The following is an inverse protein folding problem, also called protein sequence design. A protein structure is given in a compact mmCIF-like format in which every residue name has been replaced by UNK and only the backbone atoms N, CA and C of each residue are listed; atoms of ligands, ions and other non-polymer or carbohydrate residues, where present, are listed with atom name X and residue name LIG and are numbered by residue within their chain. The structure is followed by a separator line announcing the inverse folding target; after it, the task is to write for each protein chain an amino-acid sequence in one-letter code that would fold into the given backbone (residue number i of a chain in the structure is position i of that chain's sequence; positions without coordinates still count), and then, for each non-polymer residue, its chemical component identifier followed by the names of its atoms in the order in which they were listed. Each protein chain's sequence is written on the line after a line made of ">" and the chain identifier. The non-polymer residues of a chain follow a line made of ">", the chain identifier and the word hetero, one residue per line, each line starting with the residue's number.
data_IF_009223937911
#
_entry.id   IF_009223937911
#
_cell.length_a   1.000
_cell.length_b   1.000
_cell.length_c   1.000
_cell.angle_alpha   90.00
_cell.angle_beta   90.00
_cell.angle_gamma   90.00
#
_symmetry.space_group_name_H-M   'P 1'
#
loop_
_entity.id
_entity.type
_entity.pdbx_description
1 polymer ?
#
# COMPACT_ATOMS: atom_id res chain seq x y z
N UNK A 1 -46.02 -52.07 27.83
CA UNK A 1 -44.52 -51.47 28.16
C UNK A 1 -43.81 -51.52 26.89
N UNK A 2 -43.76 -52.42 26.01
CA UNK A 2 -42.90 -52.24 24.61
C UNK A 2 -43.09 -50.81 23.98
N UNK A 3 -44.06 -49.82 23.78
CA UNK A 3 -44.58 -48.88 23.39
C UNK A 3 -43.83 -47.75 23.53
N UNK A 4 -43.61 -47.46 25.12
CA UNK A 4 -43.40 -46.60 26.12
C UNK A 4 -41.16 -46.38 25.79
N UNK A 5 -40.68 -47.05 26.06
CA UNK A 5 -39.41 -47.25 25.75
C UNK A 5 -38.80 -47.01 24.48
N UNK A 6 -39.48 -46.84 23.38
CA UNK A 6 -39.19 -46.20 22.16
C UNK A 6 -39.35 -44.90 22.06
N UNK A 7 -40.09 -44.54 22.84
CA UNK A 7 -40.16 -42.71 22.46
C UNK A 7 -39.30 -42.13 23.30
N UNK A 8 -38.81 -42.72 24.57
CA UNK A 8 -37.64 -42.13 25.29
C UNK A 8 -36.16 -42.50 24.59
N UNK A 9 -36.07 -43.42 23.63
CA UNK A 9 -34.73 -43.06 22.82
C UNK A 9 -35.02 -42.15 22.20
N UNK A 10 -35.88 -41.87 21.46
CA UNK A 10 -35.97 -40.77 20.53
C UNK A 10 -35.82 -39.54 21.10
N UNK A 11 -36.45 -38.98 22.00
CA UNK A 11 -36.12 -37.93 22.97
C UNK A 11 -34.93 -37.38 23.36
N UNK A 12 -33.29 -38.64 23.31
CA UNK A 12 -32.50 -38.51 24.16
C UNK A 12 -31.58 -37.74 22.97
N UNK A 13 -31.71 -38.13 21.44
CA UNK A 13 -30.81 -38.20 19.83
C UNK A 13 -31.41 -36.55 19.55
N UNK A 14 -32.13 -35.81 20.58
CA UNK A 14 -32.21 -34.54 20.10
C UNK A 14 -31.51 -33.04 21.08
N UNK A 15 -30.81 -33.67 21.97
CA UNK A 15 -30.13 -32.87 22.92
C UNK A 15 -28.65 -32.84 22.67
N UNK A 16 -27.92 -33.25 21.55
CA UNK A 16 -26.56 -32.79 21.41
C UNK A 16 -26.43 -31.54 20.60
N UNK A 17 -26.82 -30.47 20.51
CA UNK A 17 -26.33 -29.14 20.05
C UNK A 17 -25.45 -28.40 21.34
N UNK A 18 -24.13 -28.91 21.46
CA UNK A 18 -23.19 -28.50 22.39
C UNK A 18 -23.26 -27.20 21.31
N UNK A 19 -22.97 -26.12 21.96
CA UNK A 19 -22.53 -25.11 22.01
C UNK A 19 -21.14 -24.73 21.41
N UNK A 20 -21.44 -24.19 19.68
CA UNK A 20 -20.29 -25.15 18.83
C UNK A 20 -20.06 -23.82 17.98
N UNK A 21 -18.42 -22.79 19.08
CA UNK A 21 -17.88 -21.68 17.95
C UNK A 21 -17.90 -22.13 16.27
N UNK A 22 -16.82 -21.40 15.62
CA UNK A 22 -16.45 -21.62 14.38
C UNK A 22 -15.78 -23.18 14.39
N UNK A 23 -16.36 -23.86 13.82
CA UNK A 23 -15.57 -25.07 13.06
C UNK A 23 -15.15 -25.55 11.68
N UNK A 24 -13.53 -25.43 12.05
CA UNK A 24 -13.04 -25.13 10.08
C UNK A 24 -12.67 -26.59 10.41
N UNK A 25 -12.25 -26.21 8.72
CA UNK A 25 -11.89 -27.62 7.89
C UNK A 25 -10.55 -27.79 8.32
N UNK A 26 -10.39 -29.72 7.72
CA UNK A 26 -9.07 -29.70 7.76
C UNK A 26 -9.14 -30.00 6.59
N UNK A 27 -7.84 -30.06 6.28
CA UNK A 27 -7.33 -30.57 5.02
C UNK A 27 -6.43 -29.30 3.99
N UNK A 28 -5.92 -29.06 2.69
CA UNK A 28 -5.42 -28.69 2.41
C UNK A 28 -6.28 -27.51 1.54
N UNK A 29 -5.98 -26.34 0.88
CA UNK A 29 -6.90 -25.16 0.37
C UNK A 29 -7.59 -25.76 -0.56
N UNK A 30 -7.02 -26.49 -1.69
CA UNK A 30 -7.82 -27.25 -2.78
C UNK A 30 -9.31 -27.44 -2.27
N UNK A 31 -9.26 -28.76 -1.64
CA UNK A 31 -10.04 -29.25 -1.18
C UNK A 31 -11.20 -28.38 -0.39
N UNK A 32 -11.11 -27.75 0.65
CA UNK A 32 -11.69 -26.75 0.97
C UNK A 32 -12.40 -26.19 0.02
N UNK A 33 -11.48 -25.44 -1.14
CA UNK A 33 -12.84 -24.86 -2.48
C UNK A 33 -13.28 -25.60 -3.29
N UNK A 34 -12.81 -27.46 -2.84
CA UNK A 34 -13.77 -28.02 -3.50
C UNK A 34 -15.07 -28.02 -3.33
N UNK A 35 -14.73 -28.29 -1.96
CA UNK A 35 -16.20 -28.17 -0.66
C UNK A 35 -17.34 -27.20 -0.70
N UNK A 36 -16.54 -25.87 -1.10
CA UNK A 36 -17.32 -24.83 -1.03
C UNK A 36 -17.87 -24.20 -2.31
N UNK A 37 -17.32 -25.44 -3.50
CA UNK A 37 -18.10 -25.31 -4.66
C UNK A 37 -19.27 -26.30 -4.60
N UNK A 38 -19.47 -27.33 -3.88
CA UNK A 38 -19.98 -28.63 -4.15
C UNK A 38 -21.60 -27.56 -3.37
N UNK A 39 -20.86 -27.12 -2.15
CA UNK A 39 -21.96 -26.62 -0.94
C UNK A 39 -22.55 -25.11 -1.81
N UNK A 40 -21.72 -24.76 -2.77
CA UNK A 40 -22.35 -23.13 -3.12
C UNK A 40 -22.31 -22.06 -2.25
N UNK A 41 -21.16 -22.15 -1.56
CA UNK A 41 -20.63 -21.15 -0.61
C UNK A 41 -19.38 -20.49 -0.50
N UNK A 42 -19.23 -18.94 0.41
CA UNK A 42 -17.80 -18.90 -0.15
C UNK A 42 -17.19 -19.93 1.45
N UNK A 43 -16.04 -19.71 0.81
CA UNK A 43 -14.62 -19.75 2.42
C UNK A 43 -14.27 -19.05 2.93
N UNK A 44 -14.72 -18.78 4.02
CA UNK A 44 -14.23 -18.26 5.40
C UNK A 44 -12.79 -18.10 5.35
N UNK A 45 -11.65 -17.74 5.83
CA UNK A 45 -10.31 -17.95 5.30
C UNK A 45 -9.62 -16.93 6.79
N UNK A 46 -9.42 -17.91 8.40
CA UNK A 46 -8.69 -17.04 9.12
C UNK A 46 -7.00 -17.04 8.82
N UNK A 47 -6.65 -15.84 8.29
CA UNK A 47 -5.17 -15.95 7.97
C UNK A 47 -4.44 -15.59 9.17
N UNK A 48 -3.79 -16.32 10.14
CA UNK A 48 -2.94 -15.68 11.34
C UNK A 48 -1.60 -15.80 10.82
N UNK A 49 -0.83 -16.04 12.72
CA UNK A 49 0.49 -16.25 12.70
C UNK A 49 0.31 -16.53 13.86
N UNK A 50 1.27 -17.78 14.36
CA UNK A 50 2.03 -18.56 15.30
C UNK A 50 1.80 -17.64 16.80
N UNK A 51 2.42 -16.12 16.19
CA UNK A 51 2.65 -15.46 17.28
C UNK A 51 1.95 -14.00 17.52
N UNK A 52 1.21 -14.08 16.69
CA UNK A 52 -0.16 -12.63 17.01
C UNK A 52 -0.73 -12.85 18.19
N UNK A 53 -0.81 -12.26 18.47
CA UNK A 53 -1.80 -11.82 20.09
C UNK A 53 -2.95 -11.82 19.62
N UNK A 54 -3.51 -10.75 18.85
CA UNK A 54 -4.67 -10.54 18.72
C UNK A 54 -5.69 -12.12 17.69
N UNK A 55 -5.03 -12.23 16.87
CA UNK A 55 -5.23 -13.63 16.68
C UNK A 55 -5.52 -14.92 17.30
N UNK A 56 -4.86 -14.93 18.48
CA UNK A 56 -5.00 -15.74 19.57
C UNK A 56 -6.40 -15.20 20.64
N UNK A 57 -6.26 -13.98 20.82
CA UNK A 57 -7.70 -13.44 21.44
C UNK A 57 -8.71 -13.95 20.54
N UNK A 58 -9.29 -13.55 19.02
CA UNK A 58 -10.48 -13.70 18.34
C UNK A 58 -10.64 -15.60 18.44
N UNK A 59 -9.50 -16.85 18.40
CA UNK A 59 -9.72 -17.60 18.51
C UNK A 59 -9.95 -18.01 19.99
N UNK A 60 -9.61 -17.54 21.12
CA UNK A 60 -9.97 -17.83 22.71
C UNK A 60 -11.45 -17.31 22.70
N UNK A 61 -11.90 -16.03 22.30
CA UNK A 61 -12.75 -15.59 22.30
C UNK A 61 -14.28 -15.62 21.25
N UNK A 62 -14.05 -14.66 20.14
CA UNK A 62 -15.15 -14.41 19.51
C UNK A 62 -15.42 -15.38 18.24
N UNK A 63 -14.62 -16.38 18.43
CA UNK A 63 -14.90 -17.79 17.39
C UNK A 63 -15.42 -18.55 18.47
N UNK A 64 -15.37 -18.74 19.62
CA UNK A 64 -16.08 -19.77 20.56
C UNK A 64 -17.78 -19.38 20.71
N UNK A 65 -17.99 -17.97 20.30
CA UNK A 65 -19.58 -17.60 20.51
C UNK A 65 -20.20 -18.66 19.94
N UNK A 66 -21.33 -18.94 20.40
CA UNK A 66 -22.45 -19.47 19.44
C UNK A 66 -23.05 -19.09 18.79
N UNK A 67 -23.00 -17.95 18.60
CA UNK A 67 -24.17 -16.78 17.76
C UNK A 67 -23.20 -16.89 16.29
N UNK A 68 -21.87 -16.56 16.69
CA UNK A 68 -21.00 -16.79 15.85
C UNK A 68 -20.72 -17.77 15.04
N UNK A 69 -20.30 -19.16 15.78
CA UNK A 69 -20.21 -20.30 15.07
C UNK A 69 -21.64 -20.85 13.89
N UNK A 70 -22.76 -20.99 14.74
CA UNK A 70 -23.84 -20.88 13.72
C UNK A 70 -23.54 -20.32 13.01
N UNK A 71 -23.54 -19.16 12.89
CA UNK A 71 -23.85 -18.04 11.79
C UNK A 71 -22.93 -18.67 10.52
N UNK A 72 -21.41 -18.69 11.04
CA UNK A 72 -20.29 -19.03 10.51
C UNK A 72 -20.19 -20.78 9.88
N UNK A 73 -20.72 -21.21 10.27
CA UNK A 73 -20.82 -23.10 10.08
C UNK A 73 -22.04 -23.04 9.01
N UNK A 74 -23.55 -22.26 9.18
CA UNK A 74 -24.53 -22.40 8.18
C UNK A 74 -23.97 -21.55 7.17
N UNK A 75 -23.06 -20.74 6.73
CA UNK A 75 -23.05 -19.96 5.64
C UNK A 75 -21.73 -19.59 5.05
N UNK A 76 -20.74 -20.34 6.01
CA UNK A 76 -19.65 -20.47 4.81
C UNK A 76 -18.97 -21.83 5.15
N UNK A 77 -17.61 -22.35 4.03
CA UNK A 77 -16.70 -23.10 4.72
C UNK A 77 -15.73 -22.13 5.36
N UNK A 78 -15.58 -22.77 6.69
CA UNK A 78 -14.46 -22.24 7.83
C UNK A 78 -13.21 -22.92 7.41
N UNK A 79 -12.03 -21.87 7.48
CA UNK A 79 -10.72 -22.31 7.03
C UNK A 79 -9.70 -21.46 7.62
N UNK A 80 -8.76 -22.25 8.34
CA UNK A 80 -7.66 -21.54 8.93
C UNK A 80 -6.53 -21.82 8.47
N UNK A 81 -5.37 -20.89 8.69
CA UNK A 81 -4.12 -21.12 7.62
C UNK A 81 -3.02 -20.17 8.47
N UNK A 82 -2.01 -20.64 8.63
CA UNK A 82 -1.09 -19.93 9.31
C UNK A 82 0.15 -19.34 8.04
N UNK A 83 0.28 -18.09 8.30
CA UNK A 83 0.14 -17.64 7.13
C UNK A 83 2.10 -17.58 6.72
N UNK A 84 2.80 -18.15 8.18
CA UNK A 84 4.88 -18.66 7.90
C UNK A 84 4.52 -20.18 7.91
N UNK A 85 3.62 -20.83 7.37
CA UNK A 85 3.72 -22.46 7.22
C UNK A 85 3.47 -23.03 5.81
N UNK A 86 3.68 -23.85 5.26
CA UNK A 86 3.55 -24.79 4.09
C UNK A 86 2.46 -23.80 2.75
N UNK A 87 1.18 -24.60 2.70
CA UNK A 87 0.53 -22.98 1.67
C UNK A 87 0.00 -22.14 1.99
N UNK A 88 0.37 -21.76 3.07
CA UNK A 88 -0.20 -20.52 3.80
C UNK A 88 1.08 -18.99 3.38
N UNK A 89 2.34 -19.45 3.09
CA UNK A 89 3.23 -18.75 3.03
C UNK A 89 2.55 -18.34 1.17
N UNK A 90 1.89 -19.02 0.75
CA UNK A 90 1.43 -18.75 -1.17
C UNK A 90 0.18 -18.08 -0.78
N UNK A 91 -0.66 -18.78 -0.01
CA UNK A 91 -1.65 -17.74 -0.07
C UNK A 91 -1.15 -16.27 0.24
N UNK A 92 -0.72 -16.14 1.44
CA UNK A 92 -0.40 -14.87 2.24
C UNK A 92 -0.09 -13.78 0.94
N UNK A 93 1.09 -14.26 0.37
CA UNK A 93 1.42 -13.47 -0.96
C UNK A 93 0.48 -13.08 -1.84
N UNK A 94 -0.52 -14.49 -2.48
CA UNK A 94 -1.69 -13.74 -3.42
C UNK A 94 -2.48 -13.05 -3.24
N UNK A 95 -3.15 -13.19 -1.39
CA UNK A 95 -4.12 -11.89 -1.34
C UNK A 95 -3.15 -11.03 -1.02
N UNK A 96 -1.90 -10.72 -0.94
CA UNK A 96 -1.39 -9.43 -0.33
C UNK A 96 -1.64 -9.27 1.29
N UNK A 97 -1.12 -9.77 2.10
CA UNK A 97 -1.57 -9.61 3.39
C UNK A 97 -0.46 -9.02 4.11
N UNK A 98 -0.91 -8.20 4.65
CA UNK A 98 0.37 -6.87 5.17
C UNK A 98 0.04 -7.21 7.13
N UNK A 99 -1.17 -7.75 7.74
CA UNK A 99 -1.65 -7.43 8.87
C UNK A 99 -2.28 -8.80 9.50
N UNK A 100 -1.91 -8.91 10.92
CA UNK A 100 -2.88 -9.74 11.37
C UNK A 100 -3.85 -9.51 12.78
N UNK A 101 -4.70 -10.69 12.61
CA UNK A 101 -5.27 -11.90 11.91
C UNK A 101 -5.83 -11.04 10.42
N UNK A 102 -6.17 -11.77 9.63
CA UNK A 102 -6.85 -11.04 8.24
C UNK A 102 -7.74 -12.21 7.81
N UNK A 103 -9.02 -11.60 7.37
CA UNK A 103 -10.31 -12.28 7.55
C UNK A 103 -10.24 -12.34 5.83
N UNK A 104 -11.14 -13.43 5.02
CA UNK A 104 -10.52 -13.67 3.77
C UNK A 104 -12.27 -14.19 3.68
N UNK A 105 -13.01 -13.43 2.53
CA UNK A 105 -14.28 -14.14 2.15
C UNK A 105 -13.94 -14.46 0.75
N UNK A 106 -13.77 -15.38 0.27
CA UNK A 106 -13.53 -15.87 -1.32
C UNK A 106 -14.61 -17.05 -1.90
N UNK A 107 -14.87 -16.64 -3.07
CA UNK A 107 -15.56 -17.91 -3.93
C UNK A 107 -14.57 -19.23 -3.93
N UNK A 108 -15.21 -20.73 -4.82
CA UNK A 108 -14.21 -21.74 -5.24
C UNK A 108 -13.23 -21.56 -6.11
N UNK A 109 -13.00 -20.28 -6.70
CA UNK A 109 -12.09 -19.80 -7.56
C UNK A 109 -10.75 -18.81 -7.16
N UNK A 110 -11.21 -18.36 -6.11
CA UNK A 110 -10.29 -17.82 -4.86
C UNK A 110 -10.92 -15.90 -5.27
N UNK A 111 -12.10 -15.39 -5.85
CA UNK A 111 -11.91 -14.22 -6.17
C UNK A 111 -12.77 -13.99 -4.84
N UNK A 112 -12.01 -12.85 -4.29
CA UNK A 112 -12.22 -11.92 -2.88
C UNK A 112 -13.81 -10.95 -2.66
N UNK A 113 -14.75 -11.32 -1.95
CA UNK A 113 -16.18 -10.90 -1.75
C UNK A 113 -16.00 -9.98 -0.64
N UNK A 114 -15.28 -10.36 0.30
CA UNK A 114 -15.15 -8.94 1.39
C UNK A 114 -13.39 -9.18 2.10
N UNK A 115 -12.48 -8.68 2.74
CA UNK A 115 -11.38 -8.56 3.07
C UNK A 115 -11.64 -7.77 4.51
N UNK A 116 -11.21 -8.09 6.05
CA UNK A 116 -11.31 -7.41 6.89
C UNK A 116 -10.09 -7.73 7.54
N UNK A 117 -9.20 -6.98 8.47
CA UNK A 117 -7.99 -6.83 9.13
C UNK A 117 -7.99 -6.60 10.95
N UNK A 118 -7.62 -7.44 11.57
CA UNK A 118 -7.97 -7.02 12.79
C UNK A 118 -8.39 -7.77 13.79
N UNK A 119 -8.45 -7.63 15.44
CA UNK A 119 -9.24 -7.64 16.21
C UNK A 119 -10.80 -6.84 16.19
N UNK A 120 -11.66 -7.55 16.68
CA UNK A 120 -13.41 -7.11 16.76
C UNK A 120 -13.70 -7.74 17.55
N UNK A 121 -15.37 -6.82 18.11
CA UNK A 121 -16.37 -7.79 18.84
C UNK A 121 -17.17 -8.60 17.77
N UNK A 122 -17.80 -9.41 18.18
CA UNK A 122 -18.72 -10.94 17.76
C UNK A 122 -19.59 -9.94 16.86
N UNK A 123 -20.49 -8.50 17.19
CA UNK A 123 -21.11 -8.04 16.32
C UNK A 123 -20.96 -7.48 15.28
N UNK A 124 -19.23 -6.86 15.10
CA UNK A 124 -18.72 -6.41 14.15
C UNK A 124 -18.08 -7.68 12.98
N UNK A 125 -17.67 -8.44 13.66
CA UNK A 125 -17.05 -9.83 13.42
C UNK A 125 -18.61 -10.27 12.45
N UNK A 126 -19.59 -10.69 12.64
CA UNK A 126 -20.70 -10.87 12.09
C UNK A 126 -21.38 -9.77 11.04
N UNK A 127 -21.15 -8.93 11.15
CA UNK A 127 -21.63 -7.20 10.19
C UNK A 127 -20.47 -7.77 8.76
N UNK A 128 -19.30 -8.33 9.33
CA UNK A 128 -18.00 -8.44 8.31
C UNK A 128 -18.48 -9.74 7.46
N UNK A 129 -18.77 -10.80 7.93
CA UNK A 129 -19.33 -11.58 7.24
C UNK A 129 -20.80 -11.46 6.40
N UNK A 130 -21.93 -10.75 6.97
CA UNK A 130 -22.61 -10.33 6.50
C UNK A 130 -22.91 -9.72 4.94
N UNK A 131 -22.41 -8.76 4.93
CA UNK A 131 -21.61 -8.03 3.77
C UNK A 131 -20.73 -8.68 2.79
N UNK A 132 -20.08 -10.01 3.21
CA UNK A 132 -19.29 -10.70 2.71
C UNK A 132 -20.49 -11.65 1.90
N UNK A 133 -21.33 -11.70 2.19
CA UNK A 133 -23.15 -12.67 1.64
C UNK A 133 -23.79 -12.00 0.64
N UNK A 134 -23.70 -10.48 1.35
CA UNK A 134 -24.56 -10.00 0.46
C UNK A 134 -23.74 -9.93 -0.69
N UNK A 135 -22.34 -9.36 -0.89
CA UNK A 135 -21.32 -8.70 -1.95
C UNK A 135 -21.87 -10.47 -2.67
N UNK A 136 -22.02 -11.54 -2.19
CA UNK A 136 -21.72 -12.82 -2.90
C UNK A 136 -23.03 -12.99 -3.63
N UNK A 137 -24.33 -12.88 -3.50
CA UNK A 137 -25.10 -12.87 -3.99
C UNK A 137 -25.61 -11.78 -4.63
N UNK A 138 -24.81 -10.26 -4.93
CA UNK A 138 -25.38 -9.25 -5.48
C UNK A 138 -24.51 -8.92 -7.17
N UNK A 139 -25.10 -9.70 -8.14
CA UNK A 139 -24.89 -9.92 -9.48
C UNK A 139 -24.04 -8.97 -9.96
N UNK A 140 -24.24 -7.46 -9.39
CA UNK A 140 -22.90 -6.33 -9.38
C UNK A 140 -21.85 -6.49 -8.06
N UNK A 141 -21.50 -7.42 -7.62
CA UNK A 141 -20.26 -7.47 -6.92
C UNK A 141 -19.09 -7.58 -7.67
N UNK A 142 -18.39 -6.63 -7.02
CA UNK A 142 -17.08 -6.23 -8.03
C UNK A 142 -16.33 -7.79 -8.27
N UNK A 143 -16.15 -8.80 -7.89
CA UNK A 143 -15.40 -10.00 -8.31
C UNK A 143 -16.08 -10.21 -9.78
N UNK A 144 -17.60 -10.14 -9.78
CA UNK A 144 -18.45 -10.71 -10.90
C UNK A 144 -18.16 -9.87 -12.04
N UNK A 145 -17.97 -8.19 -11.74
CA UNK A 145 -17.68 -7.08 -12.49
C UNK A 145 -16.52 -7.44 -13.38
N UNK A 146 -15.61 -7.59 -12.56
CA UNK A 146 -14.40 -7.96 -12.71
C UNK A 146 -13.78 -9.27 -13.67
N UNK A 147 -14.54 -9.93 -13.45
CA UNK A 147 -14.83 -11.57 -14.94
C UNK A 147 -15.54 -11.26 -15.61
N UNK A 148 -16.79 -9.87 -15.65
CA UNK A 148 -17.38 -9.85 -17.32
C UNK A 148 -16.38 -8.84 -17.74
N UNK A 149 -15.60 -8.04 -17.19
CA UNK A 149 -14.85 -6.56 -17.81
C UNK A 149 -14.28 -6.87 -19.35
N UNK A 150 -13.69 -8.06 -19.15
CA UNK A 150 -13.05 -8.77 -20.54
C UNK A 150 -13.96 -8.67 -21.73
N UNK A 151 -15.07 -9.45 -21.53
CA UNK A 151 -16.58 -9.07 -22.36
C UNK A 151 -17.06 -8.11 -22.68
N UNK A 152 -16.59 -7.31 -21.94
CA UNK A 152 -17.89 -6.10 -21.85
C UNK A 152 -17.44 -4.52 -21.83
N UNK A 153 -16.16 -4.75 -22.48
CA UNK A 153 -15.44 -3.49 -22.27
C UNK A 153 -16.11 -2.32 -23.82
N UNK A 154 -16.96 -2.80 -24.59
CA UNK A 154 -17.45 -1.65 -25.11
C UNK A 154 -18.96 -1.32 -24.48
N UNK A 155 -19.39 -2.14 -23.61
CA UNK A 155 -21.01 -1.55 -22.61
C UNK A 155 -20.80 -0.03 -21.70
N UNK A 156 -21.06 0.39 -22.27
CA UNK A 156 -21.15 2.07 -21.54
C UNK A 156 -21.01 2.11 -20.05
N UNK A 157 -22.47 1.37 -20.14
CA UNK A 157 -23.78 1.55 -18.86
C UNK A 157 -22.94 0.55 -18.16
N UNK A 158 -22.36 -0.71 -18.77
CA UNK A 158 -21.46 -1.70 -17.75
C UNK A 158 -20.04 -0.90 -17.10
N UNK A 159 -19.33 0.11 -17.97
CA UNK A 159 -18.67 0.25 -17.56
C UNK A 159 -18.71 1.70 -16.71
N UNK A 160 -19.36 2.62 -16.98
CA UNK A 160 -19.95 3.46 -15.87
C UNK A 160 -20.09 2.58 -14.20
N UNK A 161 -21.42 2.04 -14.62
CA UNK A 161 -20.92 1.04 -13.50
C UNK A 161 -20.13 0.23 -12.46
N UNK A 162 -18.87 0.22 -13.71
CA UNK A 162 -17.70 -0.69 -12.95
C UNK A 162 -17.04 0.16 -12.40
N UNK A 163 -17.02 1.49 -13.38
CA UNK A 163 -15.78 2.68 -12.41
C UNK A 163 -16.21 2.96 -11.12
N UNK A 164 -17.75 3.13 -10.93
CA UNK A 164 -18.08 3.36 -9.55
C UNK A 164 -18.42 2.74 -8.80
N UNK A 165 -17.72 1.39 -8.71
CA UNK A 165 -17.86 0.25 -7.71
C UNK A 165 -15.90 0.04 -7.70
N UNK A 166 -15.72 0.14 -8.66
CA UNK A 166 -14.28 0.31 -8.80
C UNK A 166 -14.02 1.40 -7.12
N UNK A 167 -14.34 2.75 -7.51
CA UNK A 167 -13.92 3.76 -6.62
C UNK A 167 -14.59 3.33 -5.37
N UNK A 168 -15.74 2.98 -4.97
CA UNK A 168 -16.42 2.77 -3.81
C UNK A 168 -15.85 1.37 -2.93
N UNK A 169 -15.04 0.84 -3.45
CA UNK A 169 -13.65 -0.06 -2.83
C UNK A 169 -12.90 0.71 -3.04
N UNK A 170 -12.08 1.95 -2.82
CA UNK A 170 -11.20 2.22 -2.56
C UNK A 170 -10.36 1.88 -4.29
N UNK A 171 -10.51 1.29 -4.95
CA UNK A 171 -9.74 1.05 -6.02
C UNK A 171 -9.32 1.78 -7.25
N UNK A 172 -7.93 2.01 -8.03
CA UNK A 172 -8.27 2.80 -9.09
C UNK A 172 -8.99 2.61 -10.35
N UNK A 173 -9.41 3.20 -10.96
CA UNK A 173 -10.26 2.58 -12.15
C UNK A 173 -9.39 3.44 -13.61
N UNK A 174 -8.22 3.95 -13.27
CA UNK A 174 -7.25 4.77 -14.67
C UNK A 174 -7.89 4.31 -16.11
N UNK A 175 -7.95 2.64 -16.08
CA UNK A 175 -8.16 2.14 -17.03
C UNK A 175 -9.39 2.30 -17.76
N UNK A 176 -10.07 1.83 -16.78
CA UNK A 176 -11.45 1.58 -17.52
C UNK A 176 -12.29 3.11 -17.49
N UNK A 177 -12.18 4.01 -17.15
CA UNK A 177 -11.74 5.25 -17.35
C UNK A 177 -11.53 6.00 -18.75
N UNK A 178 -10.65 5.36 -19.21
CA UNK A 178 -9.79 5.88 -20.52
C UNK A 178 -10.75 5.07 -21.35
N UNK A 179 -11.00 3.37 -21.40
CA UNK A 179 -12.04 2.66 -22.03
C UNK A 179 -13.74 3.39 -22.12
N UNK A 180 -13.74 3.92 -21.41
CA UNK A 180 -15.21 4.23 -21.10
C UNK A 180 -15.25 5.71 -22.40
N UNK A 181 -14.35 6.39 -22.20
CA UNK A 181 -13.51 7.52 -22.85
C UNK A 181 -13.67 7.24 -24.34
N UNK A 182 -13.13 6.10 -24.41
CA UNK A 182 -12.73 5.46 -25.72
C UNK A 182 -14.05 4.64 -26.56
N UNK A 183 -15.24 4.54 -26.09
CA UNK A 183 -16.21 3.50 -26.44
C UNK A 183 -17.99 4.82 -26.49
N UNK A 184 -17.40 5.65 -25.31
CA UNK A 184 -18.62 6.28 -25.52
C UNK A 184 -18.59 7.37 -26.96
N UNK A 185 -20.07 7.61 -27.26
CA UNK A 185 -19.91 8.64 -28.13
C UNK A 185 -21.12 9.58 -27.81
N UNK A 186 -21.94 9.45 -26.94
CA UNK A 186 -22.82 10.59 -26.72
C UNK A 186 -21.69 11.51 -25.77
N UNK A 187 -21.32 12.25 -25.54
CA UNK A 187 -20.71 13.12 -25.11
C UNK A 187 -19.33 13.77 -25.90
N UNK A 188 -19.63 15.08 -26.57
CA UNK A 188 -17.96 15.18 -27.32
C UNK A 188 -17.33 15.84 -25.85
N UNK A 189 -16.07 15.68 -26.40
CA UNK A 189 -14.50 16.07 -25.60
C UNK A 189 -14.97 17.52 -25.46
N UNK A 190 -14.90 17.86 -23.98
CA UNK A 190 -14.55 19.22 -23.73
C UNK A 190 -16.26 19.60 -23.32
N UNK A 191 -17.48 18.69 -23.75
CA UNK A 191 -18.85 19.45 -23.27
C UNK A 191 -19.11 19.50 -21.83
N UNK A 192 -20.14 20.37 -21.55
CA UNK A 192 -20.19 20.33 -19.86
C UNK A 192 -20.63 18.74 -19.30
N UNK A 193 -21.26 18.06 -19.98
CA UNK A 193 -21.71 16.79 -19.67
C UNK A 193 -19.96 15.91 -19.10
N UNK A 194 -19.25 16.14 -20.60
CA UNK A 194 -17.87 15.51 -20.30
C UNK A 194 -17.13 16.12 -19.07
N UNK A 195 -17.09 17.27 -18.78
CA UNK A 195 -16.41 17.64 -17.86
C UNK A 195 -16.71 17.47 -16.47
N UNK A 196 -18.65 17.48 -16.33
CA UNK A 196 -18.93 17.17 -15.18
C UNK A 196 -19.22 15.34 -14.81
N UNK A 197 -18.88 14.65 -15.71
CA UNK A 197 -18.12 13.15 -15.49
C UNK A 197 -16.59 13.27 -15.52
N UNK A 198 -15.66 14.05 -15.71
CA UNK A 198 -14.30 13.97 -15.22
C UNK A 198 -14.34 14.11 -14.48
N UNK A 199 -14.26 15.02 -13.58
CA UNK A 199 -14.12 16.29 -12.70
C UNK A 199 -14.88 15.47 -11.15
N UNK A 200 -15.91 14.31 -11.06
CA UNK A 200 -16.45 13.08 -10.88
C UNK A 200 -15.47 12.18 -9.82
N UNK A 201 -13.94 12.01 -10.86
CA UNK A 201 -12.93 10.83 -10.63
C UNK A 201 -12.15 11.82 -10.51
N UNK A 202 -11.58 12.63 -9.90
CA UNK A 202 -10.23 13.88 -9.98
C UNK A 202 -8.67 12.52 -9.57
N UNK A 203 -9.20 11.51 -8.91
CA UNK A 203 -7.91 10.88 -8.42
C UNK A 203 -7.30 9.61 -9.87
N UNK A 204 -8.50 10.01 -10.97
CA UNK A 204 -7.70 9.16 -11.56
C UNK A 204 -7.52 9.84 -13.10
N UNK A 205 -7.20 10.81 -12.93
CA UNK A 205 -7.00 11.87 -13.70
C UNK A 205 -5.69 12.28 -13.88
N UNK A 206 -5.04 12.00 -15.32
CA UNK A 206 -3.56 12.00 -15.26
C UNK A 206 -2.69 12.77 -16.57
N UNK A 207 -1.52 13.03 -16.59
CA UNK A 207 -1.02 13.53 -18.03
C UNK A 207 -0.92 12.77 -19.20
N UNK A 208 -1.53 12.90 -20.06
CA UNK A 208 -1.00 12.25 -21.01
C UNK A 208 -2.14 11.07 -21.69
N UNK A 209 -3.48 10.98 -20.69
CA UNK A 209 -4.42 10.23 -20.75
C UNK A 209 -5.24 11.00 -21.92
N UNK A 210 -6.10 9.82 -22.52
CA UNK A 210 -7.47 10.79 -22.95
C UNK A 210 -8.12 12.04 -22.11
N UNK A 211 -8.60 11.17 -21.06
CA UNK A 211 -9.47 12.02 -19.71
C UNK A 211 -8.58 13.41 -19.48
N UNK A 212 -6.92 13.22 -19.27
CA UNK A 212 -5.89 14.33 -18.77
C UNK A 212 -5.91 15.39 -19.98
N UNK A 213 -5.66 14.83 -21.70
CA UNK A 213 -5.26 15.69 -22.01
C UNK A 213 -6.90 16.31 -22.41
N UNK A 214 -8.24 15.96 -22.52
CA UNK A 214 -9.57 16.63 -21.85
C UNK A 214 -9.59 17.67 -21.01
N UNK A 215 -9.48 17.41 -20.15
CA UNK A 215 -9.15 18.55 -19.15
C UNK A 215 -7.76 19.64 -19.39
N UNK A 216 -6.93 19.50 -19.42
CA UNK A 216 -5.96 20.26 -20.40
C UNK A 216 -6.54 21.02 -21.12
N UNK A 217 -6.73 20.64 -21.91
CA UNK A 217 -7.63 21.35 -23.36
C UNK A 217 -8.96 22.27 -22.94
N UNK A 218 -9.53 21.40 -22.15
CA UNK A 218 -11.07 22.85 -21.75
C UNK A 218 -11.30 23.17 -20.53
N UNK A 219 -10.87 23.36 -19.32
CA UNK A 219 -10.99 23.41 -18.39
C UNK A 219 -11.26 24.91 -18.06
N UNK A 220 -10.69 25.59 -18.81
CA UNK A 220 -10.88 27.23 -18.75
C UNK A 220 -12.23 27.72 -19.18
N UNK A 221 -12.55 26.84 -20.28
CA UNK A 221 -14.02 26.95 -21.13
C UNK A 221 -15.02 26.55 -19.93
N UNK A 222 -14.68 25.27 -19.67
CA UNK A 222 -15.63 25.00 -18.76
C UNK A 222 -15.78 25.60 -17.25
N UNK A 223 -14.83 26.37 -17.01
CA UNK A 223 -14.90 27.03 -15.51
C UNK A 223 -15.81 28.11 -15.71
N UNK A 224 -16.06 28.69 -17.01
CA UNK A 224 -17.41 29.92 -17.47
C UNK A 224 -18.64 29.54 -17.29
N UNK A 225 -18.98 28.24 -17.44
CA UNK A 225 -20.04 27.96 -17.82
C UNK A 225 -20.27 26.46 -16.16
N UNK A 226 -19.59 26.12 -15.89
CA UNK A 226 -19.99 25.67 -14.38
C UNK A 226 -20.23 26.53 -12.95
N UNK A 227 -21.21 25.85 -12.22
CA UNK A 227 -21.35 26.18 -10.94
C UNK A 227 -20.15 26.10 -9.96
N UNK A 228 -20.16 26.59 -8.38
CA UNK A 228 -19.53 26.96 -7.96
C UNK A 228 -18.89 25.57 -6.91
N UNK A 229 -19.11 24.80 -6.78
CA UNK A 229 -19.03 23.13 -6.31
C UNK A 229 -18.22 22.79 -7.89
N UNK A 230 -18.76 22.30 -8.84
CA UNK A 230 -18.10 21.76 -10.09
C UNK A 230 -16.55 22.88 -10.56
N UNK A 231 -16.57 23.99 -10.19
CA UNK A 231 -15.04 24.91 -10.11
C UNK A 231 -14.45 24.33 -8.97
N UNK A 232 -14.91 23.79 -7.94
CA UNK A 232 -13.43 23.60 -7.10
C UNK A 232 -13.47 22.35 -7.48
N UNK A 233 -14.27 21.37 -7.51
CA UNK A 233 -13.81 19.91 -8.15
C UNK A 233 -12.71 20.12 -9.28
N UNK A 234 -13.33 21.00 -10.33
CA UNK A 234 -12.35 21.22 -11.41
C UNK A 234 -10.96 21.60 -10.83
N UNK A 235 -10.63 22.94 -9.95
CA UNK A 235 -9.57 23.06 -9.90
C UNK A 235 -8.82 21.67 -8.71
N UNK A 236 -9.45 21.24 -7.89
CA UNK A 236 -9.08 19.48 -7.43
C UNK A 236 -8.52 19.07 -8.13
N UNK A 237 -9.20 18.76 -9.85
CA UNK A 237 -8.96 17.76 -10.42
C UNK A 237 -7.23 18.35 -11.34
N UNK A 238 -7.54 19.40 -11.71
CA UNK A 238 -6.37 20.12 -12.10
C UNK A 238 -4.89 19.91 -10.91
N UNK A 239 -4.72 20.34 -9.81
CA UNK A 239 -3.69 20.08 -9.17
C UNK A 239 -3.76 18.77 -8.72
N UNK A 240 -4.22 17.90 -8.91
CA UNK A 240 -4.17 16.30 -8.75
C UNK A 240 -3.20 15.32 -9.74
N UNK A 241 -3.19 16.29 -11.06
CA UNK A 241 -2.93 15.65 -12.15
C UNK A 241 -1.63 15.37 -12.31
N UNK A 242 -0.54 15.86 -11.43
CA UNK A 242 1.00 15.42 -11.16
C UNK A 242 0.76 14.58 -10.56
N UNK A 243 0.61 14.46 -9.33
CA UNK A 243 0.53 13.60 -8.79
C UNK A 243 0.13 11.94 -9.01
N UNK A 244 -0.91 12.27 -9.64
CA UNK A 244 -1.98 10.94 -10.31
C UNK A 244 -0.98 10.51 -11.56
N UNK A 245 -0.12 10.88 -12.16
CA UNK A 245 0.67 11.06 -13.30
C UNK A 245 1.71 9.75 -12.84
N UNK A 246 2.48 10.33 -11.58
CA UNK A 246 3.36 9.11 -11.14
C UNK A 246 2.56 8.07 -10.13
N UNK A 247 1.45 8.11 -9.59
CA UNK A 247 1.08 7.32 -9.23
C UNK A 247 0.71 5.97 -10.28
N UNK A 248 -0.01 6.41 -11.12
CA UNK A 248 -0.42 5.78 -12.94
C UNK A 248 0.55 4.98 -13.35
N UNK A 249 1.84 5.75 -13.39
CA UNK A 249 3.53 5.44 -13.99
C UNK A 249 3.68 4.43 -13.16
N UNK A 250 3.82 4.54 -11.57
CA UNK A 250 3.76 3.05 -10.97
C UNK A 250 3.32 2.50 -11.02
N UNK A 251 1.37 2.21 -11.20
CA UNK A 251 0.58 1.41 -10.80
C UNK A 251 0.70 0.58 -12.51
N UNK A 252 0.80 1.09 -13.58
CA UNK A 252 1.25 0.54 -14.46
C UNK A 252 2.18 0.22 -15.08
N UNK A 253 3.52 0.53 -14.06
CA UNK A 253 4.50 0.11 -14.34
C UNK A 253 5.29 0.77 -16.08
N UNK A 254 4.88 2.11 -16.01
CA UNK A 254 4.79 2.65 -17.42
C UNK A 254 6.48 3.44 -17.83
N UNK A 255 7.46 3.36 -17.89
CA UNK A 255 8.67 4.23 -18.37
C UNK A 255 8.17 5.73 -19.28
N UNK A 256 7.27 5.35 -20.18
CA UNK A 256 6.52 6.47 -20.95
C UNK A 256 5.74 7.26 -19.91
N UNK A 257 5.48 6.94 -19.11
CA UNK A 257 4.22 7.82 -17.94
C UNK A 257 5.21 8.51 -16.85
N UNK A 258 6.07 7.96 -16.53
CA UNK A 258 7.17 8.52 -16.05
C UNK A 258 7.92 9.33 -16.95
N UNK A 259 8.89 9.05 -18.09
CA UNK A 259 8.77 10.46 -18.39
C UNK A 259 8.17 11.55 -18.66
N UNK A 260 7.20 11.51 -18.79
CA UNK A 260 5.68 12.19 -18.92
C UNK A 260 6.03 12.94 -17.88
N UNK A 261 5.75 12.65 -16.34
CA UNK A 261 6.19 12.77 -14.68
C UNK A 261 7.22 13.59 -14.67
N UNK A 262 7.97 13.71 -15.30
CA UNK A 262 9.37 14.28 -14.99
C UNK A 262 9.48 15.32 -16.09
N UNK A 263 8.91 15.49 -17.34
CA UNK A 263 8.64 16.44 -18.02
C UNK A 263 7.96 17.32 -17.58
N UNK A 264 6.55 17.18 -16.78
CA UNK A 264 5.44 18.35 -16.06
C UNK A 264 6.31 18.78 -14.91
N UNK A 265 7.01 18.11 -14.29
CA UNK A 265 7.84 18.56 -12.88
C UNK A 265 8.52 19.37 -13.11
N UNK A 266 9.47 18.98 -14.12
CA UNK A 266 11.13 20.09 -14.65
C UNK A 266 10.21 21.05 -15.38
N UNK A 267 9.11 21.22 -15.67
CA UNK A 267 8.29 22.70 -16.20
C UNK A 267 8.46 23.66 -15.27
N UNK A 268 8.03 22.78 -14.19
CA UNK A 268 7.42 23.40 -12.92
C UNK A 268 8.28 23.77 -11.53
N UNK A 269 9.33 23.39 -12.09
CA UNK A 269 10.71 23.21 -10.74
C UNK A 269 12.28 24.06 -11.38
N UNK A 270 12.40 25.01 -10.37
CA UNK A 270 13.95 25.62 -10.87
C UNK A 270 15.01 24.37 -11.62
N UNK A 271 15.54 24.65 -12.32
CA UNK A 271 16.83 23.90 -12.76
C UNK A 271 17.57 22.70 -12.26
N UNK A 272 17.95 23.36 -10.72
CA UNK A 272 19.00 22.93 -10.11
C UNK A 272 17.90 21.58 -9.10
N UNK A 273 16.57 21.77 -8.75
CA UNK A 273 16.05 20.92 -8.13
C UNK A 273 15.46 19.52 -9.19
N UNK A 274 15.16 20.36 -10.53
CA UNK A 274 14.99 19.42 -11.09
C UNK A 274 15.64 18.69 -11.54
N UNK A 275 17.00 18.71 -11.63
CA UNK A 275 18.00 17.11 -11.77
C UNK A 275 17.93 16.27 -10.82
N UNK A 276 18.05 16.51 -9.68
CA UNK A 276 17.95 15.92 -8.38
C UNK A 276 16.43 14.74 -8.14
N UNK A 277 15.32 15.76 -8.89
CA UNK A 277 14.43 15.06 -8.76
C UNK A 277 13.80 14.20 -9.92
N UNK A 278 14.19 14.63 -10.89
CA UNK A 278 14.19 13.45 -12.21
C UNK A 278 14.93 12.26 -12.04
N UNK A 279 16.65 12.18 -11.41
CA UNK A 279 17.22 10.87 -11.14
C UNK A 279 16.42 10.19 -9.95
N UNK A 280 16.04 10.73 -8.94
CA UNK A 280 15.39 10.61 -7.92
C UNK A 280 13.67 9.35 -7.97
N UNK A 281 13.26 9.98 -9.12
CA UNK A 281 12.19 9.65 -9.93
C UNK A 281 12.14 8.11 -10.35
N UNK A 282 13.42 8.38 -11.47
CA UNK A 282 13.53 6.92 -11.83
C UNK A 282 14.51 5.86 -10.64
N UNK A 283 14.84 6.03 -9.87
CA UNK A 283 15.13 5.54 -8.51
C UNK A 283 13.94 4.88 -7.71
N UNK A 284 13.54 5.84 -7.65
CA UNK A 284 12.25 5.10 -6.94
C UNK A 284 11.14 4.17 -7.71
N UNK A 285 11.05 4.78 -9.21
CA UNK A 285 10.25 3.67 -9.80
C UNK A 285 10.85 2.35 -10.41
N UNK A 286 12.22 2.08 -10.63
CA UNK A 286 12.76 0.99 -10.60
C UNK A 286 12.76 0.07 -9.52
N UNK A 287 13.19 0.46 -7.97
CA UNK A 287 13.06 -0.26 -6.70
C UNK A 287 11.89 -0.46 -6.54
N UNK A 288 10.50 0.26 -6.56
CA UNK A 288 9.19 0.26 -6.37
C UNK A 288 8.99 -0.53 -7.43
N UNK A 289 8.98 -0.73 -8.82
CA UNK A 289 8.75 -1.97 -9.65
C UNK A 289 9.57 -2.89 -9.55
N UNK A 290 9.87 -3.20 -8.75
CA UNK A 290 11.14 -4.63 -8.84
C UNK A 290 12.13 -4.78 -9.97
N UNK A 291 12.68 -3.76 -10.67
CA UNK A 291 13.57 -4.23 -11.95
C UNK A 291 15.08 -3.22 -11.00
N UNK A 292 15.61 -4.55 -10.45
CA UNK A 292 16.92 -4.89 -9.92
C UNK A 292 18.29 -4.27 -10.98
N UNK A 293 17.53 -4.77 -11.24
CA UNK A 293 19.19 -4.90 -12.77
C UNK A 293 18.96 -3.07 -12.93
N UNK A 294 18.31 -2.02 -13.55
CA UNK A 294 17.70 -0.77 -13.78
C UNK A 294 18.03 0.00 -12.38
N UNK A 295 17.99 -0.33 -11.35
CA UNK A 295 17.98 0.48 -10.16
C UNK A 295 19.33 0.27 -9.71
N UNK A 296 19.80 -1.33 -9.65
CA UNK A 296 21.24 -0.96 -9.70
C UNK A 296 22.41 -0.17 -10.62
N UNK A 297 21.95 -0.52 -11.52
CA UNK A 297 22.90 0.39 -12.44
C UNK A 297 22.98 2.01 -12.60
N UNK A 298 21.63 2.53 -12.19
CA UNK A 298 21.54 3.95 -12.13
C UNK A 298 22.08 4.37 -10.77
N UNK A 299 22.09 4.08 -9.46
CA UNK A 299 22.37 3.88 -8.06
C UNK A 299 23.42 4.14 -8.05
N UNK A 300 24.46 3.49 -8.52
CA UNK A 300 25.81 3.38 -9.06
C UNK A 300 26.61 4.36 -9.13
N UNK A 301 25.85 4.58 -10.39
CA UNK A 301 26.08 5.63 -11.45
C UNK A 301 26.06 7.25 -10.81
N UNK A 302 25.17 7.37 -10.24
CA UNK A 302 24.03 8.83 -9.57
C UNK A 302 24.55 9.07 -8.53
N UNK A 303 23.98 8.31 -7.35
CA UNK A 303 24.78 8.63 -5.83
C UNK A 303 25.84 8.83 -5.92
N UNK A 304 27.23 8.15 -6.49
CA UNK A 304 28.66 8.87 -6.41
C UNK A 304 28.68 9.71 -7.14
N UNK A 305 27.83 10.68 -8.04
CA UNK A 305 28.30 11.67 -8.78
C UNK A 305 26.97 12.67 -8.02
N UNK A 306 26.26 12.89 -7.44
CA UNK A 306 25.77 13.52 -6.46
C UNK A 306 26.68 13.45 -5.12
N UNK A 307 27.20 12.48 -4.83
CA UNK A 307 28.10 12.82 -3.23
C UNK A 307 29.26 13.94 -3.96
N UNK A 308 29.98 13.71 -5.13
CA UNK A 308 30.80 14.08 -5.40
C UNK A 308 30.52 15.62 -5.41
N UNK A 309 28.95 16.26 -5.74
CA UNK A 309 28.75 17.47 -5.88
C UNK A 309 28.03 18.14 -4.30
N UNK A 310 28.01 17.46 -3.39
CA UNK A 310 27.33 17.82 -2.06
C UNK A 310 29.10 18.49 -1.26
N UNK A 311 28.43 20.01 -1.27
CA UNK A 311 29.38 20.38 -0.38
C UNK A 311 28.51 20.96 0.56
N UNK A 312 29.29 20.69 2.17
CA UNK A 312 28.74 20.84 3.29
C UNK A 312 28.60 22.20 3.37
N UNK A 313 27.27 22.73 3.98
CA UNK A 313 26.56 24.34 4.13
C UNK A 313 27.44 24.68 5.29
N UNK A 314 27.87 25.89 5.53
CA UNK A 314 28.26 26.71 5.65
C UNK A 314 27.14 26.59 7.07
N UNK A 315 27.72 26.33 8.26
CA UNK A 315 26.77 26.55 9.49
C UNK A 315 26.48 28.19 9.70
N UNK A 316 27.39 29.21 9.46
CA UNK A 316 27.66 30.24 9.72
C UNK A 316 26.04 31.42 8.91
N UNK A 317 25.73 30.26 7.98
CA UNK A 317 24.16 30.63 6.86
C UNK A 317 23.29 30.49 7.61
N UNK A 318 23.27 30.15 9.20
CA UNK A 318 21.89 29.93 10.39
C UNK A 318 21.54 31.61 10.65
N UNK A 319 22.20 32.53 10.37
CA UNK A 319 21.80 33.62 11.08
C UNK A 319 20.39 34.47 10.33
N UNK A 320 20.65 35.73 10.80
CA UNK A 320 19.32 36.63 10.61
C UNK A 320 19.30 37.30 8.85
N UNK A 321 20.80 36.93 8.07
CA UNK A 321 21.16 37.75 7.58
C UNK A 321 21.41 36.82 6.04
N UNK A 322 20.35 35.73 5.82
CA UNK A 322 20.76 34.99 4.46
C UNK A 322 19.91 35.59 3.32
N UNK A 323 20.62 35.44 2.32
CA UNK A 323 19.66 35.37 1.15
C UNK A 323 19.04 34.76 0.28
N UNK A 324 17.95 35.13 -0.43
CA UNK A 324 17.25 33.63 -1.27
C UNK A 324 18.26 33.14 -1.97
N UNK A 325 19.03 33.86 -2.50
CA UNK A 325 19.70 32.32 -3.67
C UNK A 325 20.80 31.66 -2.42
N UNK A 326 21.35 31.48 -0.54
CA UNK A 326 21.81 31.19 -0.19
C UNK A 326 21.11 30.29 0.47
N UNK A 327 19.68 30.77 0.56
CA UNK A 327 18.40 29.44 1.28
C UNK A 327 18.05 28.78 0.40
N UNK A 328 18.25 28.56 -1.15
CA UNK A 328 17.61 28.14 -2.36
C UNK A 328 18.84 27.12 -2.52
N UNK A 329 19.96 27.35 -2.45
CA UNK A 329 21.24 26.74 -2.61
C UNK A 329 21.32 25.75 -1.22
N UNK A 330 21.22 26.13 0.33
CA UNK A 330 20.96 25.11 0.66
C UNK A 330 19.69 24.22 1.28
N UNK A 331 18.73 24.76 0.33
CA UNK A 331 17.87 23.96 0.20
C UNK A 331 17.77 22.72 -0.21
N UNK A 332 18.82 22.93 -1.87
CA UNK A 332 18.95 22.17 -2.50
C UNK A 332 20.47 21.26 -2.49
N UNK A 333 20.75 21.31 -1.96
CA UNK A 333 21.58 20.55 -1.18
C UNK A 333 21.40 19.12 0.32
N UNK A 334 20.19 20.31 0.83
CA UNK A 334 19.76 19.25 1.61
C UNK A 334 18.91 18.19 0.95
N UNK A 335 18.25 18.39 -0.28
CA UNK A 335 17.29 17.35 -1.14
C UNK A 335 18.47 16.30 -1.31
N UNK A 336 19.81 17.11 -2.16
CA UNK A 336 20.77 16.02 -2.72
C UNK A 336 20.66 15.00 -1.18
N UNK A 337 21.34 15.40 -0.27
CA UNK A 337 21.33 14.77 0.76
C UNK A 337 20.31 13.42 1.16
N UNK A 338 18.92 13.81 1.29
CA UNK A 338 18.04 13.02 1.67
C UNK A 338 18.23 11.95 0.72
N UNK A 339 17.94 12.52 -0.85
CA UNK A 339 17.85 11.72 -1.83
C UNK A 339 19.31 10.63 -1.78
N UNK A 340 20.35 10.91 -1.35
CA UNK A 340 21.37 9.66 -1.35
C UNK A 340 21.45 9.01 -0.25
N UNK A 341 20.30 9.75 1.08
CA UNK A 341 20.46 8.52 2.08
C UNK A 341 19.28 8.04 1.71
N UNK A 342 18.04 8.38 1.68
CA UNK A 342 16.64 7.01 0.98
C UNK A 342 17.28 6.84 -0.23
N UNK A 343 18.03 6.71 -1.15
CA UNK A 343 18.33 5.29 -2.23
C UNK A 343 19.10 4.50 -1.52
N UNK A 344 20.41 5.52 -0.98
CA UNK A 344 21.25 4.11 0.09
C UNK A 344 20.84 3.25 0.87
N UNK A 345 19.72 3.47 1.33
CA UNK A 345 19.20 2.37 2.30
C UNK A 345 18.47 1.65 1.47
N UNK A 346 17.49 1.90 0.27
CA UNK A 346 16.95 1.10 -1.04
C UNK A 346 17.60 0.21 -1.01
N UNK A 347 18.86 0.59 -1.47
CA UNK A 347 20.38 -0.21 -2.33
C UNK A 347 20.89 -1.04 -1.35
N UNK A 348 21.09 -0.76 -0.24
CA UNK A 348 21.26 -1.57 0.82
C UNK A 348 20.19 -3.29 0.99
N UNK A 349 19.01 -2.83 0.84
CA UNK A 349 17.82 -3.20 0.95
C UNK A 349 17.50 -4.58 -0.19
N UNK A 350 18.24 -3.81 -1.21
CA UNK A 350 18.29 -4.68 -2.47
C UNK A 350 19.64 -5.83 -2.96
N UNK A 351 20.91 -5.29 -2.40
CA UNK A 351 21.87 -5.83 -2.69
C UNK A 351 22.97 -5.75 -1.66
N UNK A 352 22.20 -6.21 -0.49
CA UNK A 352 23.32 -6.94 0.95
C UNK A 352 24.04 -7.78 1.14
N UNK A 353 23.36 -8.79 0.35
CA UNK A 353 24.75 -9.98 -0.04
C UNK A 353 25.50 -10.04 -0.91
N UNK A 354 25.77 -8.72 -1.64
CA UNK A 354 26.90 -8.81 -2.33
C UNK A 354 28.26 -7.72 -1.88
N UNK A 355 29.31 -7.84 -2.33
CA UNK A 355 30.44 -7.79 -1.93
C UNK A 355 30.56 -5.78 -1.29
N UNK A 356 31.13 -5.36 -0.64
CA UNK A 356 31.55 -4.10 -0.61
C UNK A 356 30.41 -3.05 -0.54
N UNK A 357 29.09 -3.71 -0.51
CA UNK A 357 27.77 -2.87 -0.73
C UNK A 357 27.46 -2.11 0.41
N UNK A 358 27.94 -2.68 2.08
CA UNK A 358 27.89 -1.70 3.36
C UNK A 358 29.26 -0.47 3.15
N UNK A 359 30.35 -0.84 2.76
CA UNK A 359 31.31 0.31 2.66
C UNK A 359 30.68 1.16 1.82
N UNK A 360 30.21 1.01 0.88
CA UNK A 360 29.61 1.83 -0.19
C UNK A 360 27.99 2.60 0.34
N UNK A 361 27.52 1.87 1.04
CA UNK A 361 26.57 2.86 1.57
C UNK A 361 26.55 3.64 3.05
N UNK A 362 27.33 2.98 3.47
CA UNK A 362 28.40 4.08 4.96
C UNK A 362 28.74 5.02 4.03
N UNK A 363 29.87 5.11 2.70
CA UNK A 363 30.10 6.48 2.30
C UNK A 363 29.02 6.95 2.09
N UNK A 364 28.53 6.69 1.10
CA UNK A 364 27.04 7.35 0.87
C UNK A 364 26.37 8.12 1.82
N UNK A 365 25.41 8.00 2.84
CA UNK A 365 25.13 8.08 3.68
C UNK A 365 25.54 9.42 4.83
N UNK A 366 27.02 8.58 5.12
CA UNK A 366 27.82 9.62 5.47
C UNK A 366 27.96 11.17 4.84
N UNK A 367 28.68 10.60 3.59
CA UNK A 367 28.55 12.37 2.86
C UNK A 367 27.10 12.69 2.57
N UNK A 368 25.93 12.07 2.38
CA UNK A 368 24.29 13.31 2.55
C UNK A 368 23.89 13.73 3.99
N UNK A 369 24.89 13.18 4.65
CA UNK A 369 24.12 13.66 6.44
C UNK A 369 25.61 15.42 6.53
N UNK A 370 26.92 15.18 5.70
CA UNK A 370 27.54 16.35 5.83
C UNK A 370 26.70 17.91 5.87
N UNK A 371 25.77 17.72 4.00
CA UNK A 371 25.35 18.54 3.96
C UNK A 371 23.15 18.54 4.75
N UNK A 372 23.06 17.41 5.80
CA UNK A 372 21.95 17.41 6.18
C UNK A 372 21.95 16.62 7.59
N UNK A 373 22.88 17.72 8.25
CA UNK A 373 23.17 16.59 9.38
C UNK A 373 22.28 16.05 10.66
N UNK A 374 21.21 17.19 10.31
CA UNK A 374 20.17 16.49 11.23
C UNK A 374 18.48 15.77 10.45
N UNK A 375 18.81 15.16 9.41
CA UNK A 375 18.21 14.19 8.58
C UNK A 375 17.66 12.78 9.62
N UNK A 376 16.78 13.24 10.22
CA UNK A 376 16.53 12.26 11.94
C UNK A 376 16.60 10.58 11.28
N UNK A 377 16.05 10.31 9.85
CA UNK A 377 15.78 8.73 9.68
C UNK A 377 17.28 8.29 8.96
N UNK A 378 18.06 9.07 8.23
CA UNK A 378 19.47 9.15 8.28
C UNK A 378 20.57 8.73 9.20
N UNK A 379 20.24 9.67 10.05
CA UNK A 379 21.39 9.63 11.18
C UNK A 379 20.79 8.28 11.82
N UNK A 380 19.34 7.55 12.08
CA UNK A 380 18.85 6.21 12.53
C UNK A 380 19.40 5.16 12.13
N UNK A 381 19.20 5.15 10.89
CA UNK A 381 19.93 4.47 9.41
C UNK A 381 21.88 4.37 10.05
N UNK A 382 22.21 5.46 9.66
CA UNK A 382 23.60 5.63 9.64
C UNK A 382 24.08 4.82 10.47
N UNK A 383 23.59 5.14 12.33
CA UNK A 383 23.83 4.40 13.36
C UNK A 383 23.70 2.74 13.59
N UNK A 384 22.76 2.31 12.90
CA UNK A 384 22.21 0.55 12.62
C UNK A 384 23.40 0.49 11.78
N UNK A 385 24.02 0.65 10.72
CA UNK A 385 25.40 0.45 9.57
C UNK A 385 26.19 0.87 10.47
N UNK A 386 26.71 1.41 11.36
CA UNK A 386 28.29 1.99 12.11
C UNK A 386 28.16 0.26 13.28
N UNK A 387 26.93 0.19 13.50
CA UNK A 387 26.73 -0.99 14.66
C UNK A 387 26.80 -2.28 13.77
N UNK A 388 26.07 -3.18 12.86
CA UNK A 388 26.56 -3.80 12.05
C UNK A 388 28.14 -3.86 11.36
N UNK A 389 28.60 -2.74 11.54
CA UNK A 389 30.42 -2.67 10.75
C UNK A 389 30.94 -2.85 11.91
N UNK A 390 30.40 -3.29 12.79
CA UNK A 390 31.37 -3.27 14.76
C UNK A 390 32.02 -2.08 14.81
N UNK A 391 31.51 -0.91 14.60
CA UNK A 391 31.82 0.75 15.19
C UNK A 391 30.84 0.66 16.20
N UNK A 392 30.81 -0.11 17.35
CA UNK A 392 29.39 0.21 18.32
C UNK A 392 29.31 1.68 18.95
N UNK A 393 30.98 2.31 19.18
CA UNK A 393 31.25 3.55 19.95
C UNK A 393 30.39 4.69 18.91
N UNK A 394 30.55 4.90 17.29
CA UNK A 394 30.16 5.71 17.22
C UNK A 394 28.72 5.92 16.74
N UNK A 395 28.19 4.38 16.27
CA UNK A 395 26.99 4.08 16.27
C UNK A 395 25.50 4.33 17.74
N UNK A 396 26.22 4.17 18.84
CA UNK A 396 25.92 4.31 19.84
C UNK A 396 25.60 6.45 19.78
N UNK A 397 26.58 6.88 19.81
CA UNK A 397 26.48 8.12 19.69
C UNK A 397 25.94 9.13 18.65
N UNK A 398 26.00 8.37 17.60
CA UNK A 398 24.69 8.54 15.66
C UNK A 398 23.54 8.19 16.67
N UNK A 399 23.18 7.67 17.09
CA UNK A 399 21.54 6.87 17.07
C UNK A 399 21.26 7.71 18.62
N UNK A 400 22.17 8.31 19.69
CA UNK A 400 21.54 9.23 20.87
C UNK A 400 21.03 10.36 19.82
N UNK A 401 22.05 11.16 18.78
CA UNK A 401 21.85 12.15 18.39
C UNK A 401 20.57 11.68 17.76
N UNK A 402 19.95 10.58 16.90
CA UNK A 402 19.04 10.85 16.08
C UNK A 402 17.70 10.04 17.00
N UNK A 403 17.69 10.17 18.48
CA UNK A 403 16.61 9.73 19.01
C UNK A 403 16.15 11.53 19.43
N UNK A 404 17.42 12.15 19.80
CA UNK A 404 17.08 13.87 20.20
C UNK A 404 16.29 14.28 18.85
N UNK A 405 16.57 13.91 17.75
CA UNK A 405 15.98 14.92 16.45
C UNK A 405 14.58 14.42 16.17
N UNK A 406 14.03 13.43 16.46
CA UNK A 406 12.61 12.29 16.51
C UNK A 406 11.86 13.34 17.74
N UNK A 407 10.68 13.71 17.34
CA UNK A 407 9.49 14.55 18.22
C UNK A 407 9.32 13.20 19.38
N UNK A 408 8.90 13.48 20.87
CA UNK A 408 8.34 12.75 21.48
C UNK A 408 7.03 11.85 21.68
N UNK A 409 7.06 11.20 21.91
CA UNK A 409 6.32 9.87 21.62
C UNK A 409 5.63 9.94 20.76
N UNK A 410 6.36 9.91 19.43
CA UNK A 410 6.21 9.33 17.89
C UNK A 410 6.79 7.90 17.73
N UNK A 411 6.29 6.99 17.37
CA UNK A 411 6.87 5.26 16.64
C UNK A 411 7.84 5.48 17.05
N UNK A 412 8.83 6.33 15.67
CA UNK A 412 9.85 6.17 15.12
C UNK A 412 10.91 6.58 16.12
N UNK A 413 10.43 7.62 17.47
CA UNK A 413 11.46 8.15 18.41
C UNK A 413 11.45 6.46 19.53
N UNK A 414 10.41 5.73 19.64
CA UNK A 414 10.40 4.35 20.14
C UNK A 414 11.01 3.40 19.35
N UNK A 415 11.32 3.26 18.31
CA UNK A 415 12.08 2.15 17.70
C UNK A 415 13.58 2.75 17.74
N UNK A 416 13.96 4.09 18.00
CA UNK A 416 15.04 4.33 17.90
C UNK A 416 15.48 4.39 19.31
N UNK A 417 14.74 4.43 20.10
CA UNK A 417 15.22 4.17 21.50
C UNK A 417 15.25 2.56 21.90
N UNK A 418 14.78 1.82 21.83
CA UNK A 418 14.54 0.54 21.57
C UNK A 418 16.14 -0.26 20.76
N UNK A 419 16.59 0.57 19.49
CA UNK A 419 17.94 0.14 19.20
C UNK A 419 19.00 0.33 19.78
N UNK A 420 19.05 2.09 20.54
CA UNK A 420 20.32 2.76 21.33
C UNK A 420 20.08 1.31 22.48
N UNK A 421 19.11 1.07 23.32
CA UNK A 421 19.43 0.26 24.26
C UNK A 421 19.69 -1.50 23.63
N UNK A 422 19.19 -1.70 22.58
CA UNK A 422 19.58 -3.00 22.24
C UNK A 422 21.19 -2.97 22.42
N UNK A 423 22.14 -1.69 21.09
CA UNK A 423 23.46 -1.36 20.62
C UNK A 423 24.23 -1.15 21.96
N UNK A 424 23.49 -0.59 22.75
CA UNK A 424 24.43 -0.25 24.69
C UNK A 424 24.57 -1.63 25.03
N UNK A 425 23.29 -2.90 24.96
CA UNK A 425 23.61 -4.32 25.35
C UNK A 425 24.51 -5.44 24.83
N UNK A 426 24.90 -4.93 23.54
CA UNK A 426 25.41 -5.68 22.16
C UNK A 426 24.07 -6.70 22.04
N UNK A 427 23.50 -6.53 21.59
CA UNK A 427 22.46 -7.28 21.41
C UNK A 427 22.14 -6.94 19.72
N UNK A 428 20.97 -8.17 18.95
CA UNK A 428 20.35 -7.63 17.81
C UNK A 428 19.66 -6.30 17.57
N UNK A 429 19.41 -6.19 16.31
CA UNK A 429 18.71 -4.43 16.23
C UNK A 429 17.19 -5.36 15.87
N UNK A 430 16.49 -4.36 16.30
CA UNK A 430 14.71 -4.41 15.52
C UNK A 430 14.93 -3.19 14.18
N UNK A 431 13.84 -4.01 13.06
CA UNK A 431 14.13 -3.65 12.11
C UNK A 431 12.95 -2.05 11.98
N UNK A 432 13.50 -0.87 11.68
CA UNK A 432 13.61 0.30 11.66
C UNK A 432 12.98 1.12 10.17
#
# INVERSE_FOLDING_TARGET
>A
MRKLIISCIAWCLYYGATAQGITFEHGNFAAVCAKAKAEKKLVFIDVYTSWCGPCKHMAATVFKQNNVGQYFNSQFINYKIDAEKGEGKALAAKYKIQYYPTYLFIDDKGAVFNKAVGNCKDSVFLGIAAKAREEFTNPNSLPRMQAQYATRKKDTAFLRRYITKLMTNNMHAFEEIEQYLFVQTAMQPGSPEMMAFLIQYPRELYYGSRAGQVLEKYSESFRKVADSVQREQLEFANNMLLSNTRIYAFYAKSETVVKRYIHETESRSSSRKSFYLREATWLDFYSTTGNRSRFGWLANQWLDSICAQLKPVDQGTTGKNITPEQKEQASVMRLGGMIVCDNAKKYLEHFRDEKDVMQKVLRWVKTGLTVFPDYSFALAFYANLLYENNDTANAILIKTKALNSFPRGSLHRNIVQTNLEHMQKGEQLEEE
#
